data_IF_557854522499
#
_entry.id   IF_557854522499
#
_cell.length_a   1.000
_cell.length_b   1.000
_cell.length_c   1.000
_cell.angle_alpha   90.00
_cell.angle_beta   90.00
_cell.angle_gamma   90.00
#
_symmetry.space_group_name_H-M   'P 1'
#
loop_
_entity.id
_entity.type
_entity.pdbx_description
1 polymer ?
#
# COMPACT_ATOMS: atom_id res chain seq x y z
N UNK A 1 6.46 20.15 0.75
CA UNK A 1 5.22 19.86 1.83
C UNK A 1 3.64 20.11 1.34
N UNK A 2 3.73 21.04 0.98
CA UNK A 2 2.32 20.84 0.47
C UNK A 2 1.82 20.46 -0.37
N UNK A 3 2.07 19.59 -1.13
CA UNK A 3 1.44 18.53 -1.88
C UNK A 3 0.87 17.81 -0.58
N UNK A 4 1.36 17.18 -0.14
CA UNK A 4 0.96 15.91 0.96
C UNK A 4 0.09 15.67 1.60
N UNK A 5 0.06 17.56 2.12
CA UNK A 5 -1.01 18.20 3.16
C UNK A 5 -2.16 18.38 2.23
N UNK A 6 -2.20 18.68 0.96
CA UNK A 6 -3.62 19.00 0.10
C UNK A 6 -4.14 17.50 -0.12
N UNK A 7 -3.17 16.50 -0.78
CA UNK A 7 -3.82 15.14 -1.06
C UNK A 7 -3.92 14.45 0.62
N UNK A 8 -3.82 14.36 1.67
CA UNK A 8 -3.74 14.14 3.26
C UNK A 8 -5.04 15.01 3.35
N UNK A 9 -5.71 16.19 2.66
CA UNK A 9 -7.07 17.00 3.05
C UNK A 9 -7.76 16.07 2.42
N UNK A 10 -7.97 15.78 0.65
CA UNK A 10 -8.45 15.20 0.09
C UNK A 10 -8.95 14.08 0.28
N UNK A 11 -8.09 13.17 0.85
CA UNK A 11 -7.80 11.52 0.71
C UNK A 11 -9.40 11.43 2.09
N UNK A 12 -8.88 12.65 3.20
CA UNK A 12 -9.77 12.58 4.32
C UNK A 12 -11.11 13.34 3.96
N UNK A 13 -11.23 13.88 3.39
CA UNK A 13 -12.84 14.76 2.82
C UNK A 13 -13.40 13.84 1.75
N UNK A 14 -12.55 12.92 1.12
CA UNK A 14 -13.66 11.84 0.10
C UNK A 14 -13.82 10.79 1.24
N UNK A 15 -13.16 10.58 1.96
CA UNK A 15 -13.51 9.21 2.92
C UNK A 15 -14.51 9.74 3.79
N UNK A 16 -15.17 10.82 4.12
CA UNK A 16 -16.03 11.31 5.36
C UNK A 16 -16.97 11.58 4.53
N UNK A 17 -16.56 11.68 3.12
CA UNK A 17 -18.09 11.78 2.04
C UNK A 17 -19.05 10.88 1.93
N UNK A 18 -18.39 10.04 1.59
CA UNK A 18 -18.67 8.65 1.15
C UNK A 18 -19.42 8.16 2.52
N UNK A 19 -20.24 7.61 2.66
CA UNK A 19 -21.70 7.43 3.69
C UNK A 19 -21.57 6.04 3.67
N UNK A 20 -21.06 4.72 2.13
CA UNK A 20 -20.54 3.50 2.68
C UNK A 20 -19.88 2.97 3.91
N UNK A 21 -18.65 4.38 3.83
CA UNK A 21 -17.87 4.65 4.51
C UNK A 21 -17.48 4.52 6.34
N UNK A 22 -19.07 4.44 6.72
CA UNK A 22 -19.71 4.55 7.60
C UNK A 22 -19.72 3.32 8.25
N UNK A 23 -20.52 2.43 7.46
CA UNK A 23 -20.20 0.48 7.56
C UNK A 23 -18.66 0.06 7.97
N UNK A 24 -17.41 0.56 7.95
CA UNK A 24 -16.11 0.57 7.98
C UNK A 24 -15.69 0.37 9.02
N UNK A 25 -14.59 -0.60 9.62
CA UNK A 25 -14.60 -0.65 11.00
C UNK A 25 -13.59 0.69 10.93
N UNK A 26 -13.18 0.58 12.27
CA UNK A 26 -12.18 1.90 12.99
C UNK A 26 -10.93 1.79 12.13
N UNK A 27 -10.52 0.27 12.00
CA UNK A 27 -8.96 0.04 11.46
C UNK A 27 -8.45 0.33 10.24
N UNK A 28 -9.68 0.06 9.12
CA UNK A 28 -9.83 0.22 7.88
C UNK A 28 -9.21 1.48 7.57
N UNK A 29 -10.13 1.93 8.45
CA UNK A 29 -10.38 3.51 8.03
C UNK A 29 -9.23 4.55 8.61
N UNK A 30 -8.72 4.02 9.75
CA UNK A 30 -7.20 4.38 10.13
C UNK A 30 -5.99 4.00 9.93
N UNK A 31 -6.12 2.68 9.12
CA UNK A 31 -4.82 2.69 8.26
C UNK A 31 -5.00 3.17 6.95
N UNK A 32 -6.07 3.65 6.08
CA UNK A 32 -6.13 4.14 5.13
C UNK A 32 -5.80 5.68 5.55
N UNK A 33 -6.02 6.40 6.53
CA UNK A 33 -5.70 8.13 6.75
C UNK A 33 -4.59 7.82 7.05
N UNK A 34 -3.72 6.71 7.28
CA UNK A 34 -2.36 7.00 8.25
C UNK A 34 -1.54 6.53 7.23
N UNK A 35 -1.66 6.61 5.45
CA UNK A 35 -0.95 6.18 4.52
C UNK A 35 -0.29 7.37 3.95
N UNK A 36 -1.01 8.35 3.89
CA UNK A 36 -0.29 9.88 3.18
C UNK A 36 0.95 9.94 4.39
N UNK A 37 0.44 10.33 5.77
CA UNK A 37 1.60 10.73 6.67
C UNK A 37 2.82 10.16 7.16
N UNK A 38 2.76 8.76 7.16
CA UNK A 38 3.34 7.87 6.99
C UNK A 38 4.27 8.28 5.85
N UNK A 39 3.95 7.65 4.74
CA UNK A 39 4.66 8.19 3.29
C UNK A 39 5.59 9.46 3.79
N UNK A 40 4.48 10.40 4.14
CA UNK A 40 5.03 11.94 3.91
C UNK A 40 6.66 11.70 5.15
N UNK A 41 6.38 11.60 5.84
CA UNK A 41 7.39 10.86 7.58
C UNK A 41 8.76 10.69 6.77
N UNK A 42 8.60 9.41 5.89
CA UNK A 42 9.85 8.60 5.61
C UNK A 42 10.42 9.68 4.17
N UNK A 43 9.47 10.12 3.60
CA UNK A 43 9.91 10.80 2.50
C UNK A 43 10.86 12.58 3.19
N UNK A 44 10.37 13.27 3.82
CA UNK A 44 11.30 14.10 4.95
C UNK A 44 12.12 13.67 5.42
N UNK A 45 12.53 12.00 5.97
CA UNK A 45 13.45 12.10 6.40
C UNK A 45 14.39 11.70 5.84
N UNK A 46 14.36 10.91 4.82
CA UNK A 46 15.52 10.76 3.85
C UNK A 46 15.99 11.94 3.26
N UNK A 47 15.10 12.81 2.73
CA UNK A 47 15.42 14.10 2.41
C UNK A 47 16.02 14.94 3.50
N UNK A 48 16.05 14.79 4.61
CA UNK A 48 17.27 15.40 5.82
C UNK A 48 18.26 14.69 5.66
N UNK A 49 18.67 13.28 5.80
CA UNK A 49 19.57 12.54 5.49
C UNK A 49 20.54 12.70 4.46
N UNK A 50 19.96 12.96 3.33
CA UNK A 50 20.85 13.04 2.12
C UNK A 50 20.95 14.56 2.24
N UNK A 51 20.08 15.70 2.46
CA UNK A 51 20.54 17.05 2.70
C UNK A 51 22.14 16.98 3.85
N UNK A 52 22.02 16.62 4.66
CA UNK A 52 22.96 16.32 5.64
C UNK A 52 24.47 15.89 4.96
N UNK A 53 24.44 15.50 3.37
CA UNK A 53 25.72 14.10 3.38
C UNK A 53 25.67 13.09 3.94
N UNK A 54 24.50 12.37 4.24
CA UNK A 54 24.33 11.07 4.55
C UNK A 54 24.48 10.10 3.67
N UNK A 55 25.17 8.79 3.13
CA UNK A 55 25.40 8.07 2.11
C UNK A 55 23.83 7.34 2.63
N UNK A 56 22.78 7.40 1.53
CA UNK A 56 21.62 6.72 1.58
C UNK A 56 21.08 5.64 0.68
N UNK A 57 22.32 5.09 0.08
CA UNK A 57 22.34 4.03 -0.85
C UNK A 57 21.58 2.88 -0.36
N UNK A 58 21.76 2.20 0.53
CA UNK A 58 21.80 0.98 1.24
C UNK A 58 20.30 1.60 1.87
N UNK A 59 20.41 2.55 2.48
CA UNK A 59 18.57 2.99 3.42
C UNK A 59 17.78 2.83 1.84
N UNK A 60 17.97 3.25 0.93
CA UNK A 60 17.06 3.55 -0.15
C UNK A 60 16.59 2.25 -0.96
N UNK A 61 17.71 1.04 -1.14
CA UNK A 61 17.87 -0.01 -1.21
C UNK A 61 16.19 -0.68 -0.27
N UNK A 62 17.10 -0.69 0.99
CA UNK A 62 15.94 -1.12 2.14
C UNK A 62 14.38 -0.43 1.74
N UNK A 63 14.19 0.37 1.81
CA UNK A 63 12.89 0.72 1.92
C UNK A 63 12.57 0.66 0.28
N UNK A 64 12.82 0.31 -0.67
CA UNK A 64 12.16 0.04 -1.68
C UNK A 64 11.77 -1.87 -1.63
N UNK A 65 12.50 -2.45 -0.85
CA UNK A 65 12.07 -3.86 -1.00
C UNK A 65 11.53 -3.85 0.72
N UNK A 66 12.16 -3.39 1.60
CA UNK A 66 11.36 -3.89 3.32
C UNK A 66 10.12 -3.35 2.73
N UNK A 67 10.41 -1.36 2.47
CA UNK A 67 8.76 -0.70 2.97
C UNK A 67 8.24 -1.49 1.89
N UNK A 68 8.07 -1.18 0.67
CA UNK A 68 7.08 -2.16 -0.14
C UNK A 68 6.25 -3.27 0.12
N UNK A 69 7.40 -4.25 0.74
CA UNK A 69 6.94 -5.47 1.17
C UNK A 69 6.14 -5.08 2.83
N UNK A 70 6.26 -4.41 3.33
CA UNK A 70 5.51 -4.07 4.42
C UNK A 70 3.94 -3.46 4.45
N UNK A 71 4.03 -2.17 3.35
CA UNK A 71 3.13 -2.06 2.63
C UNK A 71 2.10 -3.00 2.10
N UNK A 72 2.68 -3.67 1.38
CA UNK A 72 1.90 -4.83 0.85
C UNK A 72 1.41 -5.83 1.70
N UNK A 73 1.87 -6.07 3.06
CA UNK A 73 1.93 -6.97 3.87
C UNK A 73 0.35 -6.15 4.88
N UNK A 74 0.94 -5.18 4.77
CA UNK A 74 -0.64 -4.52 5.76
C UNK A 74 -1.99 -4.28 5.16
N UNK A 75 -1.53 -4.17 3.41
CA UNK A 75 -2.78 -4.16 2.76
C UNK A 75 -3.44 -4.79 2.82
N UNK A 76 -2.34 -5.94 2.05
CA UNK A 76 -2.98 -7.22 1.48
C UNK A 76 -3.59 -8.21 2.79
N UNK A 77 -3.36 -7.38 4.43
CA UNK A 77 -4.09 -8.36 5.57
C UNK A 77 -5.23 -7.20 5.66
N UNK A 78 -5.61 -6.29 5.46
CA UNK A 78 -6.89 -6.00 5.84
C UNK A 78 -7.76 -5.66 4.26
N UNK A 79 -7.23 -5.98 3.18
CA UNK A 79 -7.87 -6.12 2.06
C UNK A 79 -9.13 -6.62 2.36
N UNK A 80 -9.13 -7.61 2.49
CA UNK A 80 -10.49 -8.98 3.61
C UNK A 80 -11.28 -8.23 3.73
N UNK A 81 -11.05 -7.22 4.98
CA UNK A 81 -11.67 -6.20 5.95
C UNK A 81 -12.66 -5.18 4.76
N UNK A 82 -12.43 -4.41 4.32
CA UNK A 82 -12.57 -4.04 3.63
C UNK A 82 -14.71 -4.22 2.98
N UNK A 83 -15.45 -3.43 3.69
CA UNK A 83 -16.66 -3.60 3.05
C UNK A 83 -17.08 -2.88 1.92
N UNK A 84 -18.10 -3.33 0.97
CA UNK A 84 -17.60 -2.74 -0.34
C UNK A 84 -18.40 -1.25 -0.13
N UNK A 85 -17.49 -0.90 -0.95
CA UNK A 85 -17.89 1.18 -0.61
C UNK A 85 -17.09 1.73 -1.95
N UNK A 86 -17.37 3.05 -2.06
CA UNK A 86 -16.99 3.74 -3.26
C UNK A 86 -15.41 4.26 -3.26
N UNK A 87 -14.54 4.12 -2.15
CA UNK A 87 -13.42 5.29 -1.60
C UNK A 87 -12.26 4.16 -1.64
N UNK A 88 -12.41 2.93 -0.52
CA UNK A 88 -11.24 2.40 -0.39
C UNK A 88 -11.53 0.84 -0.87
N UNK A 89 -10.78 -0.03 -1.61
CA UNK A 89 -10.12 -0.95 -2.38
C UNK A 89 -10.28 -1.47 -3.54
N UNK A 90 -10.24 -2.49 -4.33
CA UNK A 90 -10.43 -2.61 -5.56
C UNK A 90 -11.48 -2.25 -6.33
N UNK A 91 -12.45 -1.47 -6.62
CA UNK A 91 -12.96 -0.78 -7.79
C UNK A 91 -13.46 -0.88 -8.88
N UNK A 92 -13.63 -1.93 -9.35
CA UNK A 92 -13.99 -1.90 -10.74
C UNK A 92 -15.63 -2.30 -10.74
N UNK A 93 -16.23 -2.57 -11.87
CA UNK A 93 -17.76 -2.43 -12.36
C UNK A 93 -18.47 -3.87 -11.32
N UNK A 94 -18.15 -4.80 -11.78
CA UNK A 94 -18.41 -5.73 -10.93
C UNK A 94 -18.08 -6.29 -9.39
N UNK A 95 -17.03 -5.74 -9.19
CA UNK A 95 -17.30 -5.31 -7.47
C UNK A 95 -17.82 -4.08 -7.06
N UNK A 96 -18.62 -3.26 -7.63
CA UNK A 96 -19.15 -2.51 -7.11
C UNK A 96 -20.91 -2.91 -7.13
N UNK A 97 -21.31 -3.45 -8.09
CA UNK A 97 -22.38 -3.97 -8.20
C UNK A 97 -22.87 -5.05 -7.40
N UNK A 98 -21.99 -5.87 -7.00
CA UNK A 98 -22.29 -7.27 -6.31
C UNK A 98 -21.12 -7.42 -5.33
N UNK A 99 -21.46 -7.75 -4.02
CA UNK A 99 -21.06 -7.90 -2.99
C UNK A 99 -19.94 -9.10 -2.52
N UNK A 100 -20.93 -10.15 -3.35
CA UNK A 100 -20.01 -11.07 -3.12
C UNK A 100 -18.97 -11.46 -3.52
N UNK A 101 -19.04 -10.52 -5.25
CA UNK A 101 -17.90 -10.33 -5.87
C UNK A 101 -16.65 -9.52 -5.42
N UNK A 102 -16.95 -8.54 -4.72
CA UNK A 102 -16.45 -7.57 -3.82
C UNK A 102 -15.74 -8.79 -2.65
N UNK A 103 -16.31 -9.34 -1.98
CA UNK A 103 -15.47 -9.75 -0.59
C UNK A 103 -14.73 -11.18 -1.34
N UNK A 104 -15.13 -11.89 -2.59
CA UNK A 104 -14.25 -12.54 -3.39
C UNK A 104 -13.05 -11.99 -3.99
N UNK A 105 -13.33 -11.38 -4.17
CA UNK A 105 -12.11 -10.55 -4.87
C UNK A 105 -11.18 -9.79 -3.80
N UNK A 106 -11.74 -8.93 -2.95
CA UNK A 106 -10.70 -8.82 -1.38
C UNK A 106 -10.40 -9.78 -1.19
N UNK A 107 -11.02 -10.85 -0.80
CA UNK A 107 -10.20 -12.29 -0.20
C UNK A 107 -8.90 -13.07 -1.05
N UNK A 108 -8.99 -12.92 -2.28
CA UNK A 108 -8.19 -13.48 -2.97
C UNK A 108 -7.41 -12.56 -3.18
N UNK A 109 -7.59 -11.31 -3.54
CA UNK A 109 -6.07 -10.07 -4.00
C UNK A 109 -5.39 -10.08 -2.60
N UNK A 110 -6.05 -10.48 -1.41
CA UNK A 110 -5.30 -9.69 0.07
C UNK A 110 -4.44 -11.37 0.49
N UNK A 111 -4.49 -12.40 -0.35
CA UNK A 111 -3.40 -13.29 0.05
C UNK A 111 -2.08 -13.21 -1.09
N UNK A 112 -2.58 -12.82 -2.77
CA UNK A 112 -1.48 -12.63 -3.37
C UNK A 112 -0.85 -11.26 -3.40
N UNK A 113 -1.58 -10.21 -2.12
CA UNK A 113 -0.50 -9.26 -1.73
C UNK A 113 0.25 -9.59 -0.61
N UNK A 114 0.00 -9.91 0.21
CA UNK A 114 0.51 -10.66 1.40
C UNK A 114 1.96 -11.69 0.80
N UNK A 115 1.70 -12.64 -0.13
CA UNK A 115 2.53 -13.59 -1.13
C UNK A 115 3.76 -12.66 -1.36
N UNK A 116 2.95 -11.36 -2.41
CA UNK A 116 3.98 -10.87 -2.91
C UNK A 116 4.92 -9.82 -1.78
N UNK A 117 4.08 -9.30 -0.92
CA UNK A 117 4.89 -9.13 0.42
C UNK A 117 6.45 -9.77 1.06
N UNK A 118 5.82 -10.91 1.19
CA UNK A 118 7.26 -11.92 1.82
C UNK A 118 7.97 -11.71 0.74
N UNK A 119 7.75 -12.29 -0.69
CA UNK A 119 8.82 -12.25 -1.87
C UNK A 119 9.29 -11.01 -2.03
N UNK A 120 8.77 -9.77 -1.94
CA UNK A 120 9.50 -8.59 -1.92
C UNK A 120 10.75 -8.14 -0.88
N UNK A 121 10.31 -8.60 0.17
CA UNK A 121 11.33 -9.04 1.33
C UNK A 121 12.57 -9.74 1.52
N UNK A 122 12.11 -11.21 0.53
CA UNK A 122 12.90 -12.33 0.65
C UNK A 122 14.02 -11.26 -0.64
N UNK A 123 13.89 -11.06 -1.73
CA UNK A 123 14.29 -10.22 -2.96
C UNK A 123 15.23 -9.13 -2.07
N UNK A 124 14.97 -8.31 -1.17
CA UNK A 124 15.96 -7.58 -0.57
C UNK A 124 17.18 -7.98 0.41
N UNK A 125 16.91 -9.14 0.60
CA UNK A 125 18.28 -10.03 1.10
C UNK A 125 19.91 -10.12 -0.15
N UNK A 126 18.70 -10.03 -1.42
CA UNK A 126 19.78 -10.46 -2.59
C UNK A 126 19.46 -9.28 -3.45
N UNK A 127 19.57 -8.07 -2.95
CA UNK A 127 18.98 -6.69 -3.61
C UNK A 127 20.43 -6.66 -4.40
N UNK A 128 21.68 -7.04 -4.50
CA UNK A 128 22.53 -6.89 -5.73
C UNK A 128 22.26 -7.28 -6.88
N UNK A 129 21.08 -8.47 -6.59
CA UNK A 129 21.17 -9.53 -7.57
C UNK A 129 19.99 -9.36 -8.82
N UNK A 130 20.52 -9.18 -10.17
CA UNK A 130 19.51 -9.02 -11.39
C UNK A 130 18.45 -10.02 -10.87
N UNK A 131 18.47 -11.06 -10.73
CA UNK A 131 17.43 -12.22 -10.63
C UNK A 131 16.77 -11.48 -9.55
N UNK A 132 17.02 -11.27 -8.01
CA UNK A 132 16.28 -10.85 -7.26
C UNK A 132 15.20 -9.43 -7.83
N UNK A 133 16.15 -8.53 -8.11
CA UNK A 133 15.42 -7.29 -8.78
C UNK A 133 14.07 -7.74 -10.15
N UNK A 134 14.36 -8.35 -10.85
CA UNK A 134 13.11 -8.98 -11.82
C UNK A 134 11.89 -10.01 -10.86
N UNK A 135 12.83 -10.62 -9.89
CA UNK A 135 11.39 -11.36 -8.80
C UNK A 135 10.41 -10.22 -8.17
N UNK A 136 11.00 -9.28 -7.91
CA UNK A 136 10.36 -8.10 -6.88
C UNK A 136 9.69 -7.32 -8.26
N UNK A 137 10.05 -7.06 -9.35
CA UNK A 137 9.25 -6.51 -10.37
C UNK A 137 8.29 -7.15 -10.25
N UNK A 138 8.26 -8.62 -10.72
CA UNK A 138 7.60 -9.81 -11.05
C UNK A 138 6.48 -9.61 -9.82
N UNK A 139 6.80 -9.71 -8.66
CA UNK A 139 5.64 -9.81 -7.62
C UNK A 139 5.24 -8.35 -7.49
N UNK A 140 5.55 -6.97 -7.84
CA UNK A 140 4.51 -5.88 -7.65
C UNK A 140 3.42 -6.34 -9.33
N UNK A 141 4.03 -7.02 -10.53
CA UNK A 141 2.81 -6.71 -11.00
C UNK A 141 2.28 -7.74 -10.93
N UNK A 142 2.21 -8.95 -10.48
CA UNK A 142 0.76 -9.77 -10.17
C UNK A 142 -0.47 -9.16 -8.74
N UNK A 143 1.01 -8.37 -7.90
CA UNK A 143 0.08 -7.48 -6.93
C UNK A 143 -1.01 -6.55 -7.82
N UNK A 144 -1.10 -6.50 -9.06
CA UNK A 144 -1.44 -5.05 -9.43
C UNK A 144 -2.55 -5.83 -10.61
N UNK A 145 -2.17 -6.42 -11.00
CA UNK A 145 -2.81 -7.53 -12.34
C UNK A 145 -4.73 -7.95 -11.51
N UNK A 146 -4.40 -7.74 -10.34
CA UNK A 146 -5.69 -8.12 -9.33
C UNK A 146 -6.97 -6.98 -9.08
#
# INVERSE_FOLDING_TARGET
MYFFIVMQCALVTIIFYDNRNRQQSRKVIGMTIWIIPVITLIYNGIARLVNMGADTENLFMALIYYGTGLMFMVIGNYLPKVKQNNTIGIRVVWTLQDEENWNATHRFSGKIWVASSILCMLCGLFAESIAALVLYIVSIMAAAII
#
